data_IF_476519318283
#
_entry.id   IF_476519318283
#
_cell.length_a   1.000
_cell.length_b   1.000
_cell.length_c   1.000
_cell.angle_alpha   90.00
_cell.angle_beta   90.00
_cell.angle_gamma   90.00
#
_symmetry.space_group_name_H-M   'P 1'
#
loop_
_entity.id
_entity.type
_entity.pdbx_description
1 polymer ?
#
# COMPACT_ATOMS: atom_id res chain seq x y z
N UNK A 1 -2.82 -11.31 0.98
CA UNK A 1 -3.31 -10.14 1.15
C UNK A 1 -2.13 -9.28 0.90
N UNK A 2 -0.97 -9.72 1.75
CA UNK A 2 0.53 -8.88 1.81
C UNK A 2 0.91 -9.34 0.42
N UNK A 3 0.66 -10.22 -0.06
CA UNK A 3 1.59 -10.93 -1.23
C UNK A 3 1.29 -9.96 -2.48
N UNK A 4 -0.24 -10.19 -2.84
CA UNK A 4 -0.77 -8.94 -3.64
C UNK A 4 -0.29 -7.17 -3.61
N UNK A 5 -0.26 -7.09 -2.55
CA UNK A 5 0.32 -5.85 -2.35
C UNK A 5 1.58 -5.38 -2.58
N UNK A 6 2.51 -6.11 -2.44
CA UNK A 6 3.94 -6.33 -2.63
C UNK A 6 4.04 -6.18 -3.75
N UNK A 7 3.31 -7.34 -4.24
CA UNK A 7 3.63 -7.55 -5.84
C UNK A 7 3.16 -6.51 -6.92
N UNK A 8 1.95 -5.87 -6.33
CA UNK A 8 1.39 -4.31 -7.12
C UNK A 8 2.49 -2.98 -6.82
N UNK A 9 3.28 -3.13 -5.57
CA UNK A 9 4.21 -2.03 -5.50
C UNK A 9 5.00 -1.79 -6.22
N UNK A 10 5.64 -3.43 -6.38
CA UNK A 10 7.00 -3.20 -7.07
C UNK A 10 6.95 -3.67 -8.59
N UNK A 11 5.55 -4.07 -9.33
CA UNK A 11 5.18 -3.84 -10.40
C UNK A 11 4.64 -2.63 -10.89
N UNK A 12 3.89 -1.75 -10.11
CA UNK A 12 3.20 -0.19 -10.64
C UNK A 12 4.44 0.68 -10.22
N UNK A 13 4.55 0.44 -8.70
CA UNK A 13 5.07 1.80 -8.09
C UNK A 13 6.77 1.76 -8.61
N UNK A 14 7.33 0.71 -8.71
CA UNK A 14 8.38 0.76 -8.67
C UNK A 14 9.29 -0.16 -10.17
N UNK A 15 8.26 0.22 -10.90
CA UNK A 15 8.24 -0.46 -12.40
C UNK A 15 9.09 -1.71 -12.40
N UNK A 16 8.48 -2.89 -11.80
CA UNK A 16 9.29 -4.28 -11.58
C UNK A 16 10.41 -4.05 -11.32
N UNK A 17 10.87 -3.16 -10.22
CA UNK A 17 12.16 -3.00 -9.66
C UNK A 17 11.86 -3.73 -8.58
N UNK A 18 12.39 -5.21 -7.85
CA UNK A 18 12.59 -5.81 -6.45
C UNK A 18 13.99 -4.51 -6.08
N UNK A 19 13.45 -4.05 -4.57
CA UNK A 19 14.81 -3.43 -4.19
C UNK A 19 15.16 -3.89 -2.93
N UNK A 20 14.68 -5.21 -2.55
CA UNK A 20 14.23 -6.23 -1.66
C UNK A 20 13.24 -5.16 -0.78
N UNK A 21 12.08 -4.77 -1.10
CA UNK A 21 10.88 -4.32 -0.60
C UNK A 21 10.25 -5.37 -0.07
N UNK A 22 9.78 -5.34 1.73
CA UNK A 22 9.37 -6.18 2.18
C UNK A 22 8.40 -5.17 3.11
N UNK A 23 7.35 -5.93 4.57
CA UNK A 23 6.32 -5.56 4.38
C UNK A 23 6.87 -4.22 5.33
N UNK A 24 8.06 -4.49 5.74
CA UNK A 24 8.35 -3.19 7.27
C UNK A 24 9.36 -2.10 6.25
N UNK A 25 9.51 -1.96 4.73
CA UNK A 25 10.01 -0.97 3.95
C UNK A 25 9.22 0.44 3.98
N UNK A 26 9.89 1.28 4.34
CA UNK A 26 9.61 2.81 5.03
C UNK A 26 9.10 3.07 3.66
N UNK A 27 7.65 2.88 3.21
CA UNK A 27 7.48 3.23 1.88
C UNK A 27 7.31 4.81 1.61
N UNK A 28 6.53 5.67 2.70
CA UNK A 28 6.73 7.32 2.62
C UNK A 28 8.42 7.62 2.40
N UNK A 29 8.59 7.23 3.18
CA UNK A 29 10.14 7.38 3.59
C UNK A 29 10.84 7.43 2.39
N UNK A 30 10.80 6.33 1.78
CA UNK A 30 11.81 6.33 0.66
C UNK A 30 10.85 6.60 -0.47
N UNK A 31 9.83 7.77 -0.37
CA UNK A 31 9.37 8.08 -1.61
C UNK A 31 8.30 7.01 -2.34
N UNK A 32 8.46 5.93 -2.02
CA UNK A 32 7.72 4.94 -2.95
C UNK A 32 6.56 5.44 -2.88
N UNK A 33 5.59 5.88 -1.91
CA UNK A 33 4.21 6.24 -1.43
C UNK A 33 4.11 7.78 -1.64
N UNK A 34 3.49 8.66 -2.35
CA UNK A 34 3.17 10.31 -2.59
C UNK A 34 1.48 10.59 -2.87
N UNK A 35 1.27 11.27 -3.02
CA UNK A 35 -0.44 11.99 -3.15
C UNK A 35 -1.34 11.08 -4.25
N UNK A 36 -0.21 10.65 -5.42
CA UNK A 36 -0.65 9.81 -6.52
C UNK A 36 -0.95 8.62 -6.05
N UNK A 37 0.35 8.12 -5.83
CA UNK A 37 0.49 6.53 -5.93
C UNK A 37 -0.20 6.20 -4.30
N UNK A 38 -0.28 6.47 -3.71
CA UNK A 38 -1.47 6.29 -2.58
C UNK A 38 -2.95 6.28 -3.13
N UNK A 39 -3.47 7.02 -4.07
CA UNK A 39 -4.53 6.82 -5.05
C UNK A 39 -4.38 5.53 -5.78
N UNK A 40 -3.52 5.59 -6.61
CA UNK A 40 -3.26 4.17 -7.40
C UNK A 40 -3.63 2.77 -6.31
N UNK A 41 -3.43 3.17 -5.37
CA UNK A 41 -3.00 1.86 -3.75
C UNK A 41 -3.95 1.70 -3.81
N UNK A 42 -5.23 2.63 -3.15
CA UNK A 42 -6.42 2.51 -3.11
C UNK A 42 -7.22 1.55 -3.72
N UNK A 43 -6.86 2.49 -5.18
CA UNK A 43 -7.82 1.86 -6.45
C UNK A 43 -7.37 0.38 -6.48
N UNK A 44 -6.31 0.18 -6.27
CA UNK A 44 -6.23 -2.06 -6.46
C UNK A 44 -6.69 -2.45 -5.67
N UNK A 45 -6.83 -1.94 -4.25
CA UNK A 45 -7.17 -2.38 -2.89
C UNK A 45 -8.54 -2.86 -3.47
N UNK A 46 -9.30 -1.35 -3.68
CA UNK A 46 -10.56 -1.64 -4.12
C UNK A 46 -11.20 -2.59 -5.52
N UNK A 47 -10.55 -2.76 -5.79
CA UNK A 47 -11.30 -3.53 -7.29
C UNK A 47 -10.44 -4.78 -7.25
N UNK A 48 -8.97 -5.15 -6.52
CA UNK A 48 -8.75 -6.60 -6.19
C UNK A 48 -9.01 -7.03 -4.86
N UNK A 49 -9.31 -6.04 -3.87
CA UNK A 49 -9.97 -7.25 -2.38
C UNK A 49 -10.96 -6.46 -1.97
N UNK A 50 -12.25 -5.35 -2.84
CA UNK A 50 -13.36 -5.42 -2.69
C UNK A 50 -13.77 -4.56 -1.26
N UNK A 51 -12.47 -3.60 -0.39
CA UNK A 51 -12.24 -3.01 0.70
C UNK A 51 -12.12 -1.87 0.08
N UNK A 52 -12.85 -0.73 0.50
CA UNK A 52 -13.21 0.90 0.08
C UNK A 52 -12.28 1.16 1.70
N UNK A 53 -10.98 2.23 1.14
CA UNK A 53 -10.19 2.85 2.26
C UNK A 53 -11.07 3.76 2.51
N UNK A 54 -11.92 4.58 3.30
CA UNK A 54 -11.95 5.40 3.87
C UNK A 54 -11.01 6.40 4.34
N UNK A 55 -11.11 7.88 3.60
CA UNK A 55 -10.28 8.97 3.69
C UNK A 55 -9.67 9.49 5.32
N UNK A 56 -10.50 8.85 6.35
CA UNK A 56 -9.92 8.94 7.32
C UNK A 56 -9.13 7.54 7.53
N UNK A 57 -8.94 6.77 7.02
CA UNK A 57 -7.88 5.93 7.15
C UNK A 57 -6.39 6.21 6.70
N UNK A 58 -6.83 7.55 5.93
CA UNK A 58 -5.43 7.87 4.55
C UNK A 58 -4.71 8.91 6.33
N UNK A 59 -3.68 7.94 6.43
CA UNK A 59 -2.73 8.24 7.49
C UNK A 59 -1.46 8.05 7.36
N UNK A 60 -0.26 8.65 7.85
CA UNK A 60 0.69 8.43 7.55
C UNK A 60 1.06 6.67 8.38
N UNK A 61 0.22 6.80 9.75
CA UNK A 61 0.38 5.59 10.17
C UNK A 61 -0.01 4.13 9.55
N UNK A 62 -1.24 4.31 8.52
CA UNK A 62 -1.60 3.14 8.38
C UNK A 62 -0.71 3.37 6.85
N UNK A 63 0.24 3.93 6.17
CA UNK A 63 0.82 3.76 4.77
C UNK A 63 2.39 4.28 5.09
N UNK A 64 2.93 4.21 5.96
CA UNK A 64 4.16 4.38 6.35
C UNK A 64 4.47 2.82 5.86
N UNK A 65 4.50 1.62 5.98
CA UNK A 65 4.61 -0.16 5.22
C UNK A 65 3.63 -0.75 5.01
N UNK A 66 3.74 -1.56 4.61
CA UNK A 66 2.58 -2.72 3.73
C UNK A 66 2.01 -3.17 5.19
N UNK A 67 3.01 -3.62 6.24
CA UNK A 67 2.65 -4.29 7.23
C UNK A 67 1.31 -3.27 7.94
N UNK A 68 1.16 -2.19 8.29
CA UNK A 68 0.67 -0.82 8.57
C UNK A 68 -0.71 -1.39 7.94
N UNK A 69 -0.07 -1.20 6.34
CA UNK A 69 -1.40 -1.14 5.66
C UNK A 69 -2.09 -2.37 5.69
N UNK A 70 -2.07 -3.56 5.76
CA UNK A 70 -2.55 -4.92 5.87
C UNK A 70 -3.45 -4.88 6.84
N UNK A 71 -2.41 -4.26 7.89
CA UNK A 71 -3.58 -4.13 9.54
C UNK A 71 -4.71 -3.21 9.38
N UNK A 72 -4.46 -2.07 8.87
CA UNK A 72 -5.78 -1.45 8.87
C UNK A 72 -6.83 -2.22 7.65
N UNK A 73 -6.28 -2.70 6.72
CA UNK A 73 -7.67 -3.47 5.95
C UNK A 73 -8.20 -4.49 6.52
N UNK A 74 -7.56 -5.15 7.08
CA UNK A 74 -8.48 -6.20 8.03
C UNK A 74 -9.25 -5.47 8.99
N UNK A 75 -8.97 -4.86 9.82
CA UNK A 75 -9.71 -3.63 10.49
C UNK A 75 -11.35 -3.30 9.59
N UNK A 76 -10.69 -3.27 8.11
CA UNK A 76 -11.78 -2.82 7.62
C UNK A 76 -12.94 -3.61 7.07
N UNK A 77 -12.28 -4.66 6.43
CA UNK A 77 -12.44 -6.14 5.95
C UNK A 77 -13.16 -7.44 7.07
#
# INVERSE_FOLDING_TARGET
MLGELKGFVVSELLDGRDTGLDEHTPLLAWGVLDSLSVNVLISFTRERMNIDVPQSEVTPENLKDLDAYVTMLERLG
#
